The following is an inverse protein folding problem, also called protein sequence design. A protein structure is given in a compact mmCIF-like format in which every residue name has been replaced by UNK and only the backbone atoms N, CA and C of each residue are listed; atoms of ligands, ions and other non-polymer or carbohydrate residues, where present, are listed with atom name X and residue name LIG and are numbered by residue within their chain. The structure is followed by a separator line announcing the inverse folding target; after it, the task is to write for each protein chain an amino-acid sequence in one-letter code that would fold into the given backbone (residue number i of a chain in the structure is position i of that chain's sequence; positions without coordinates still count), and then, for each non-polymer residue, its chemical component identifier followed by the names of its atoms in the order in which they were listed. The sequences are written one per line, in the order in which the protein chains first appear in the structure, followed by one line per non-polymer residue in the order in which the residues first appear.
data_IF_871777951889
#
_entry.id   IF_871777951889
#
_cell.length_a   1.000
_cell.length_b   1.000
_cell.length_c   1.000
_cell.angle_alpha   90.00
_cell.angle_beta   90.00
_cell.angle_gamma   90.00
#
_symmetry.space_group_name_H-M   'P 1'
#
loop_
_entity.id
_entity.type
_entity.pdbx_description
1 polymer ?
#
# COMPACT_ATOMS: atom_id res chain seq x y z
N UNK A 1 -15.78 -15.14 -20.87
CA UNK A 1 -15.35 -16.14 -19.15
C UNK A 1 -14.23 -16.42 -19.35
N UNK A 2 -13.48 -15.38 -18.84
CA UNK A 2 -11.98 -15.79 -18.66
C UNK A 2 -11.60 -16.42 -17.18
N UNK A 3 -11.33 -17.58 -17.92
CA UNK A 3 -10.60 -18.05 -15.87
C UNK A 3 -9.52 -18.08 -16.00
N UNK A 4 -9.63 -17.30 -14.75
CA UNK A 4 -8.12 -16.53 -13.94
C UNK A 4 -7.41 -18.26 -13.59
N UNK A 5 -6.22 -18.16 -14.03
CA UNK A 5 -5.49 -19.00 -13.95
C UNK A 5 -4.68 -18.66 -12.58
N UNK A 6 -4.28 -19.33 -11.84
CA UNK A 6 -3.33 -18.67 -10.71
C UNK A 6 -2.02 -18.96 -11.26
N UNK A 7 -1.90 -17.66 -11.55
CA UNK A 7 -0.51 -17.76 -12.04
C UNK A 7 0.62 -18.53 -11.07
N UNK A 8 0.88 -19.12 -12.13
CA UNK A 8 2.68 -19.86 -11.46
C UNK A 8 3.64 -18.84 -11.31
N UNK A 9 3.49 -17.82 -11.99
CA UNK A 9 4.38 -17.06 -12.68
C UNK A 9 4.99 -16.28 -11.13
N UNK A 10 4.48 -16.11 -10.11
CA UNK A 10 5.05 -15.36 -8.59
C UNK A 10 6.21 -16.48 -8.14
N UNK A 11 6.20 -17.77 -8.27
CA UNK A 11 7.27 -18.72 -8.11
C UNK A 11 8.81 -18.13 -8.87
N UNK A 12 9.04 -17.24 -9.33
CA UNK A 12 10.02 -16.45 -9.46
C UNK A 12 10.60 -15.63 -8.31
N UNK A 13 11.18 -16.53 -7.71
CA UNK A 13 11.95 -15.20 -6.20
C UNK A 13 11.95 -14.03 -6.87
N UNK A 14 11.69 -13.07 -6.05
CA UNK A 14 11.87 -11.69 -6.32
C UNK A 14 13.74 -11.73 -6.28
N UNK A 15 14.54 -11.24 -7.21
CA UNK A 15 15.76 -11.17 -7.47
C UNK A 15 16.47 -10.44 -6.52
N UNK A 16 17.79 -10.30 -6.14
CA UNK A 16 18.57 -9.44 -5.36
C UNK A 16 18.45 -8.09 -6.24
N UNK A 17 18.39 -8.19 -7.50
CA UNK A 17 18.64 -7.31 -8.41
C UNK A 17 16.76 -5.97 -8.11
N UNK A 18 15.71 -6.74 -7.87
CA UNK A 18 14.59 -6.05 -7.57
C UNK A 18 15.24 -5.41 -5.55
N UNK A 19 15.12 -6.05 -5.15
CA UNK A 19 15.60 -5.23 -4.18
C UNK A 19 16.56 -4.13 -4.16
N UNK A 20 18.10 -4.08 -4.89
CA UNK A 20 18.67 -2.95 -5.07
C UNK A 20 17.94 -2.32 -5.76
N UNK A 21 16.94 -2.15 -6.86
CA UNK A 21 16.46 -1.17 -7.23
C UNK A 21 15.32 -0.57 -6.64
N UNK A 22 14.58 -1.32 -6.01
CA UNK A 22 13.40 -0.84 -4.81
C UNK A 22 14.42 0.20 -3.80
N UNK A 23 15.53 -0.18 -3.35
CA UNK A 23 16.24 0.79 -2.48
C UNK A 23 16.87 2.00 -3.20
N UNK A 24 17.25 1.36 -3.95
CA UNK A 24 17.64 3.04 -5.10
C UNK A 24 16.43 4.42 -5.29
N UNK A 25 15.49 3.34 -5.49
CA UNK A 25 14.33 4.06 -5.92
C UNK A 25 13.91 4.76 -4.57
N UNK A 26 13.73 4.17 -3.61
CA UNK A 26 13.41 4.91 -1.53
C UNK A 26 14.52 6.32 -1.45
N UNK A 27 16.07 5.96 -1.87
CA UNK A 27 17.11 6.68 -1.76
C UNK A 27 16.42 7.76 -2.85
N UNK A 28 16.43 7.69 -3.56
CA UNK A 28 16.07 9.05 -4.93
C UNK A 28 14.59 9.61 -4.07
N UNK A 29 13.87 8.90 -4.08
CA UNK A 29 12.47 9.71 -2.92
C UNK A 29 12.75 10.49 -2.07
N UNK A 30 14.06 9.85 -1.18
CA UNK A 30 14.17 10.76 0.46
C UNK A 30 14.98 11.68 -0.14
N UNK A 31 15.87 11.82 -1.31
CA UNK A 31 16.86 12.81 -1.14
C UNK A 31 15.89 13.95 -2.03
N UNK A 32 15.21 13.96 -3.06
CA UNK A 32 14.30 15.15 -3.37
C UNK A 32 13.42 14.98 -2.33
N UNK A 33 12.85 14.39 -1.70
CA UNK A 33 12.46 15.22 -0.41
C UNK A 33 13.03 15.86 0.72
N UNK A 34 14.15 15.73 0.75
CA UNK A 34 15.36 16.47 1.69
C UNK A 34 15.65 17.97 0.31
N UNK A 35 15.97 17.49 -0.79
CA UNK A 35 16.09 18.86 -1.58
C UNK A 35 15.18 20.03 -1.61
N UNK A 36 13.80 19.79 -1.64
CA UNK A 36 12.92 20.31 -2.29
C UNK A 36 12.23 20.84 -0.46
N UNK A 37 12.73 20.24 0.40
CA UNK A 37 11.96 20.45 1.69
C UNK A 37 12.41 21.78 2.57
N UNK A 38 13.37 22.75 1.97
CA UNK A 38 13.78 24.32 1.96
C UNK A 38 12.85 25.21 1.77
N UNK A 39 12.57 24.42 0.15
CA UNK A 39 11.75 25.55 -0.66
C UNK A 39 10.07 25.25 0.43
N UNK A 40 9.91 24.28 0.00
CA UNK A 40 8.48 24.06 0.39
C UNK A 40 7.86 24.93 2.16
N UNK A 41 8.72 24.46 2.94
CA UNK A 41 9.33 25.07 4.08
C UNK A 41 9.17 26.60 4.10
N UNK A 42 10.07 27.23 3.27
CA UNK A 42 9.99 28.87 3.07
C UNK A 42 8.93 29.49 2.72
N UNK A 43 8.25 28.65 1.61
CA UNK A 43 6.62 29.38 0.99
C UNK A 43 5.66 28.49 1.37
N UNK A 44 5.83 28.04 2.70
CA UNK A 44 4.68 27.45 3.56
C UNK A 44 3.65 26.19 2.50
N UNK A 45 4.29 25.76 1.70
CA UNK A 45 3.49 25.12 0.82
C UNK A 45 3.69 23.75 1.48
N UNK A 46 2.62 22.60 1.21
CA UNK A 46 2.80 20.99 1.20
C UNK A 46 4.02 20.58 0.51
N UNK A 47 4.80 19.69 0.40
CA UNK A 47 5.55 18.89 -0.20
C UNK A 47 5.43 18.09 -1.32
N UNK A 48 5.91 18.74 -2.43
CA UNK A 48 5.59 18.21 -3.50
C UNK A 48 5.93 16.49 -3.65
N UNK A 49 5.34 16.23 -3.32
CA UNK A 49 5.43 15.01 -3.35
C UNK A 49 4.26 13.70 -4.08
N UNK A 50 4.23 13.27 -5.15
CA UNK A 50 3.28 11.89 -5.94
C UNK A 50 3.55 10.73 -4.84
N UNK A 51 3.01 10.61 -3.82
CA UNK A 51 3.64 9.66 -3.11
C UNK A 51 2.98 8.21 -3.96
N UNK A 52 1.92 8.66 -4.65
CA UNK A 52 0.90 7.49 -5.33
C UNK A 52 2.15 7.03 -6.45
N UNK A 53 2.48 8.06 -7.43
CA UNK A 53 3.29 7.54 -8.32
C UNK A 53 4.77 6.80 -7.76
N UNK A 54 5.20 7.29 -6.87
CA UNK A 54 6.72 6.61 -6.67
C UNK A 54 6.26 5.16 -5.81
N UNK A 55 4.78 5.11 -4.99
CA UNK A 55 4.43 4.00 -4.57
C UNK A 55 4.76 2.64 -5.60
N UNK A 56 3.37 3.11 -6.77
CA UNK A 56 3.57 2.16 -8.13
C UNK A 56 4.58 1.80 -8.65
N UNK A 57 5.70 2.52 -8.67
CA UNK A 57 7.17 2.00 -9.07
C UNK A 57 8.03 1.47 -8.04
N UNK A 58 8.17 1.92 -6.72
CA UNK A 58 8.61 1.23 -5.77
C UNK A 58 8.11 -0.41 -5.64
N UNK A 59 6.48 -0.96 -5.75
CA UNK A 59 6.14 -1.98 -5.49
C UNK A 59 6.15 -2.85 -7.00
N UNK A 60 6.47 -2.11 -8.16
CA UNK A 60 6.94 -2.64 -9.35
C UNK A 60 8.47 -3.22 -9.31
N UNK A 61 9.19 -2.56 -8.98
CA UNK A 61 10.53 -2.55 -8.88
C UNK A 61 10.51 -4.01 -7.73
N UNK A 62 9.99 -3.59 -6.24
CA UNK A 62 10.33 -5.08 -5.88
C UNK A 62 9.72 -6.20 -6.16
N UNK A 63 8.43 -6.44 -6.75
CA UNK A 63 7.75 -7.32 -7.16
C UNK A 63 7.95 -7.97 -8.37
N UNK A 64 8.91 -7.07 -9.72
CA UNK A 64 8.80 -7.36 -10.98
C UNK A 64 7.02 -7.34 -11.85
N UNK A 65 6.04 -7.00 -10.76
CA UNK A 65 4.94 -6.89 -11.68
C UNK A 65 5.11 -5.49 -12.74
N UNK A 66 5.13 -5.21 -13.78
CA UNK A 66 5.03 -4.18 -14.64
C UNK A 66 3.64 -3.32 -14.25
N UNK A 67 3.56 -2.35 -14.54
CA UNK A 67 2.56 -1.32 -14.46
C UNK A 67 2.09 -0.74 -15.76
N UNK A 68 0.30 -0.51 -16.27
CA UNK A 68 -0.23 -0.63 -17.51
C UNK A 68 0.64 0.74 -18.25
N UNK A 69 1.96 0.85 -18.04
CA UNK A 69 2.54 2.50 -18.86
C UNK A 69 0.84 3.40 -18.77
N UNK A 70 1.05 4.31 -20.19
CA UNK A 70 0.08 5.64 -20.14
C UNK A 70 -1.64 4.91 -19.99
N UNK A 71 -1.97 3.98 -19.96
CA UNK A 71 -3.14 2.98 -19.91
C UNK A 71 -3.97 3.52 -18.98
N UNK A 72 -5.26 3.68 -19.28
CA UNK A 72 -6.24 3.54 -17.69
C UNK A 72 -6.54 2.12 -17.44
N UNK A 73 -6.57 1.79 -16.47
CA UNK A 73 -7.01 0.53 -15.75
C UNK A 73 -6.64 0.75 -14.19
N UNK A 74 -6.49 -0.72 -13.43
CA UNK A 74 -5.49 -0.90 -12.07
C UNK A 74 -4.10 -0.20 -12.60
N UNK A 75 -3.87 -0.34 -11.40
CA UNK A 75 -2.00 0.32 -11.21
C UNK A 75 -1.21 -0.87 -11.90
N UNK A 76 -1.05 -1.85 -12.18
CA UNK A 76 -0.49 -3.12 -12.69
C UNK A 76 -1.09 -3.81 -13.76
N UNK A 77 -0.29 -4.96 -14.21
CA UNK A 77 -0.81 -5.30 -15.25
C UNK A 77 -1.85 -6.68 -15.14
N UNK A 78 -1.34 -7.13 -14.38
CA UNK A 78 -1.97 -8.22 -13.73
C UNK A 78 -3.35 -8.27 -12.40
N UNK A 79 -4.01 -6.59 -12.42
CA UNK A 79 -5.02 -6.41 -11.95
C UNK A 79 -4.67 -5.78 -10.73
N UNK A 80 -3.83 -6.06 -10.18
CA UNK A 80 -3.28 -5.37 -8.78
C UNK A 80 -3.06 -3.93 -8.43
N UNK A 81 -3.88 -3.06 -7.35
CA UNK A 81 -3.52 -1.94 -7.06
C UNK A 81 -2.82 -1.24 -6.10
N UNK A 82 -2.25 -0.38 -5.79
CA UNK A 82 -1.41 0.50 -4.53
C UNK A 82 -2.10 1.85 -4.01
N UNK A 83 -2.35 1.45 -2.83
CA UNK A 83 -2.31 2.39 -1.73
C UNK A 83 -0.94 3.33 -1.32
N UNK A 84 -1.44 4.54 -1.11
CA UNK A 84 -0.18 5.48 -0.86
C UNK A 84 -0.60 6.54 0.35
N UNK A 85 0.65 6.38 0.99
CA UNK A 85 0.49 7.17 1.92
C UNK A 85 1.71 8.00 2.63
N UNK A 86 1.82 9.14 2.13
CA UNK A 86 3.44 9.51 2.92
C UNK A 86 2.82 10.80 4.91
N UNK A 87 3.41 10.00 5.64
CA UNK A 87 3.14 11.09 6.99
C UNK A 87 4.39 11.86 7.24
N UNK A 88 5.43 11.65 6.16
CA UNK A 88 6.22 12.68 6.49
C UNK A 88 5.71 14.24 6.60
N UNK A 89 6.38 14.92 7.69
CA UNK A 89 5.65 16.55 7.71
C UNK A 89 4.44 16.27 8.23
N UNK A 90 3.40 15.78 7.72
CA UNK A 90 1.85 15.30 7.73
C UNK A 90 1.32 16.37 9.32
N UNK A 91 0.73 16.84 8.91
CA UNK A 91 -0.60 17.34 10.07
C UNK A 91 -1.26 16.06 10.63
N UNK A 92 -2.35 16.24 9.23
CA UNK A 92 -3.43 15.08 9.83
C UNK A 92 -2.86 13.58 9.56
N UNK A 93 -3.31 12.60 10.17
CA UNK A 93 -3.01 11.15 9.87
C UNK A 93 -3.75 10.76 8.60
N UNK A 94 -2.53 10.08 7.57
CA UNK A 94 -3.18 9.87 6.39
C UNK A 94 -4.25 9.00 6.37
N UNK A 95 -4.85 8.46 5.49
CA UNK A 95 -5.69 7.67 5.47
C UNK A 95 -5.21 6.81 3.99
N UNK A 96 -5.89 5.38 3.76
CA UNK A 96 -5.60 4.68 2.46
C UNK A 96 -7.04 4.77 2.06
N UNK A 97 -7.36 5.58 0.87
CA UNK A 97 -8.91 5.93 0.63
C UNK A 97 -8.91 5.01 -0.51
N UNK A 98 -10.30 4.41 -0.77
CA UNK A 98 -11.04 3.48 -1.74
C UNK A 98 -9.97 2.56 -1.97
N UNK A 99 -10.01 1.00 -0.94
CA UNK A 99 -9.45 0.45 -0.66
C UNK A 99 -10.36 -0.76 -1.12
N UNK A 100 -11.93 0.02 -1.28
CA UNK A 100 -12.60 -1.08 -1.63
C UNK A 100 -13.60 -0.08 -2.35
N UNK A 101 -13.97 -0.10 -3.91
CA UNK A 101 -14.51 0.46 -4.92
C UNK A 101 -15.76 0.39 -4.80
N UNK A 102 -17.04 1.73 -4.51
CA UNK A 102 -18.07 1.74 -4.60
C UNK A 102 -19.03 3.03 -5.60
N UNK A 103 -19.73 2.61 -6.15
CA UNK A 103 -20.03 4.04 -7.07
C UNK A 103 -19.87 3.75 -8.16
N UNK A 104 -18.87 2.83 -8.60
CA UNK A 104 -18.33 2.36 -9.95
C UNK A 104 -18.82 1.15 -10.24
N UNK A 105 -18.61 0.97 -11.64
CA UNK A 105 -18.49 -0.66 -12.01
C UNK A 105 -18.25 -2.17 -11.07
N UNK A 106 -17.26 -1.59 -10.53
CA UNK A 106 -16.37 -2.36 -9.27
C UNK A 106 -17.35 -2.08 -7.89
N UNK A 107 -18.57 -2.05 -7.94
CA UNK A 107 -19.34 -1.89 -6.59
C UNK A 107 -19.99 -2.38 -5.51
N UNK A 108 -19.13 -4.07 -5.53
CA UNK A 108 -19.66 -5.19 -4.70
C UNK A 108 -18.60 -5.45 -4.37
N UNK A 109 -18.14 -6.56 -3.31
CA UNK A 109 -17.61 -7.59 -2.46
C UNK A 109 -16.71 -8.37 -4.23
N UNK A 110 -17.71 -8.66 -5.22
CA UNK A 110 -17.21 -9.82 -6.24
C UNK A 110 -16.02 -9.05 -7.13
N UNK A 111 -15.86 -7.84 -6.37
CA UNK A 111 -14.63 -6.99 -7.51
C UNK A 111 -13.18 -7.21 -6.97
N UNK A 112 -12.82 -7.92 -5.88
CA UNK A 112 -12.01 -8.11 -5.17
C UNK A 112 -12.07 -9.75 -5.65
N UNK A 113 -12.45 -10.90 -6.37
CA UNK A 113 -12.07 -11.60 -6.55
C UNK A 113 -11.35 -11.73 -8.01
N UNK A 114 -11.36 -10.28 -8.68
CA UNK A 114 -10.40 -10.46 -10.14
C UNK A 114 -9.10 -9.23 -9.47
N UNK A 115 -9.04 -8.62 -8.71
CA UNK A 115 -7.79 -7.95 -7.99
C UNK A 115 -6.48 -9.10 -7.09
N UNK A 116 -5.73 -9.10 -7.76
CA UNK A 116 -5.03 -10.50 -7.14
C UNK A 116 -4.33 -10.00 -5.88
N UNK A 117 -3.83 -8.71 -5.46
CA UNK A 117 -2.87 -7.71 -4.48
C UNK A 117 -3.55 -6.36 -4.64
N UNK A 118 -3.70 -6.09 -3.27
CA UNK A 118 -3.60 -4.63 -2.77
C UNK A 118 -2.53 -4.18 -2.01
N UNK A 119 -1.81 -3.66 -2.33
CA UNK A 119 -0.39 -3.30 -2.08
C UNK A 119 -0.73 -1.59 -0.99
N UNK A 120 -0.15 -1.52 0.25
CA UNK A 120 -0.57 -0.58 0.66
C UNK A 120 0.85 -0.30 1.41
N UNK A 121 1.50 1.14 0.70
CA UNK A 121 2.56 1.72 0.86
C UNK A 121 2.68 2.83 2.16
N UNK A 122 3.42 3.37 2.91
CA UNK A 122 3.38 4.05 4.13
C UNK A 122 4.80 4.36 3.53
N UNK A 123 5.02 5.65 4.12
CA UNK A 123 6.54 6.42 4.42
C UNK A 123 5.93 7.18 5.74
N UNK A 124 6.63 6.83 6.72
CA UNK A 124 6.39 7.42 7.88
C UNK A 124 7.91 7.12 8.50
N UNK A 125 7.48 7.05 10.51
CA UNK A 125 8.75 6.87 11.13
C UNK A 125 8.61 5.88 11.95
N UNK A 126 9.41 5.48 12.73
CA UNK A 126 10.20 4.42 13.70
C UNK A 126 9.27 5.20 14.89
N UNK A 127 8.37 4.79 15.98
CA UNK A 127 8.01 4.99 16.92
C UNK A 127 8.82 5.79 18.06
N UNK A 128 10.50 4.95 18.10
CA UNK A 128 10.55 5.55 19.54
C UNK A 128 12.04 6.29 18.56
N UNK A 129 12.23 6.33 17.64
CA UNK A 129 13.35 7.08 17.09
C UNK A 129 13.32 7.72 15.82
N UNK A 130 12.12 8.09 15.68
CA UNK A 130 11.61 8.82 14.28
C UNK A 130 12.37 9.05 13.13
N UNK A 131 13.12 7.57 13.16
CA UNK A 131 13.69 7.20 12.05
C UNK A 131 12.82 6.91 10.74
N UNK A 132 13.20 7.64 9.71
CA UNK A 132 12.04 7.89 8.28
C UNK A 132 12.21 5.98 7.69
N UNK A 133 11.08 5.37 7.30
CA UNK A 133 10.67 4.44 7.03
C UNK A 133 9.93 4.41 5.40
N UNK A 134 9.94 3.30 5.47
CA UNK A 134 9.26 2.61 3.72
C UNK A 134 8.34 1.40 4.55
N UNK A 135 7.38 1.09 4.22
CA UNK A 135 6.57 0.09 4.76
C UNK A 135 5.58 -0.28 3.55
N UNK A 136 5.59 -1.83 3.36
CA UNK A 136 4.83 -2.15 2.51
C UNK A 136 3.87 -3.24 2.87
N UNK A 137 2.67 -3.53 2.64
CA UNK A 137 1.86 -4.24 3.34
C UNK A 137 0.94 -5.11 2.21
N UNK A 138 0.83 -6.42 1.87
CA UNK A 138 -0.42 -6.94 0.82
C UNK A 138 -1.32 -7.75 1.15
N UNK A 139 -2.35 -7.49 0.70
CA UNK A 139 -3.85 -7.94 0.76
C UNK A 139 -4.04 -8.90 -0.25
N UNK A 140 -3.96 -10.34 -0.72
CA UNK A 140 -4.88 -11.10 -1.49
C UNK A 140 -6.14 -11.06 -1.62
N UNK A 141 -6.33 -10.29 -2.14
CA UNK A 141 -7.84 -9.84 -2.08
C UNK A 141 -9.13 -10.80 -2.33
N UNK A 142 -8.71 -11.91 -3.20
CA UNK A 142 -9.90 -13.20 -2.93
C UNK A 142 -9.24 -14.04 -2.32
N UNK A 143 -8.20 -14.06 -1.65
CA UNK A 143 -8.30 -15.10 -0.60
C UNK A 143 -8.01 -14.61 1.00
N UNK A 144 -7.93 -13.64 1.25
CA UNK A 144 -8.21 -12.54 2.37
C UNK A 144 -9.94 -12.86 3.45
N UNK A 145 -9.82 -13.86 3.96
CA UNK A 145 -10.92 -13.96 4.48
C UNK A 145 -11.51 -12.97 5.57
N UNK A 146 -10.78 -12.54 6.13
CA UNK A 146 -11.07 -11.29 7.34
C UNK A 146 -10.54 -9.93 6.47
N UNK A 147 -10.11 -9.68 5.86
CA UNK A 147 -10.45 -8.35 4.62
C UNK A 147 -11.59 -8.48 4.02
N UNK A 148 -12.14 -9.41 3.38
CA UNK A 148 -13.14 -9.61 3.21
C UNK A 148 -14.16 -9.43 3.90
N UNK A 149 -14.51 -9.91 4.79
CA UNK A 149 -15.29 -9.57 6.42
C UNK A 149 -15.42 -8.18 6.55
N UNK A 150 -14.35 -7.72 6.61
CA UNK A 150 -14.65 -6.33 6.90
C UNK A 150 -15.36 -5.74 5.73
N UNK A 151 -14.69 -5.83 4.62
CA UNK A 151 -15.48 -5.17 3.23
C UNK A 151 -16.72 -5.73 3.00
N UNK A 152 -17.02 -6.67 3.30
CA UNK A 152 -18.41 -7.01 3.13
C UNK A 152 -19.68 -6.58 4.07
N UNK A 153 -18.59 -6.25 5.45
CA UNK A 153 -19.40 -5.30 6.43
C UNK A 153 -19.34 -4.03 5.82
N UNK A 154 -18.68 -3.35 5.56
CA UNK A 154 -18.78 -1.86 4.87
C UNK A 154 -20.41 -1.54 3.81
N UNK A 155 -20.32 -2.71 2.95
CA UNK A 155 -20.98 -2.84 2.02
C UNK A 155 -22.43 -2.79 2.33
N UNK A 156 -22.46 -3.82 3.36
CA UNK A 156 -23.91 -3.75 4.04
C UNK A 156 -24.64 -2.77 4.93
N UNK A 157 -23.39 -1.76 5.40
CA UNK A 157 -23.59 -0.78 6.31
C UNK A 157 -24.09 0.18 5.12
N UNK A 158 -23.36 -0.04 4.12
CA UNK A 158 -23.84 1.23 3.30
C UNK A 158 -24.82 0.67 2.32
N UNK A 159 -25.76 -0.22 2.19
CA UNK A 159 -26.81 -0.62 1.09
C UNK A 159 -27.76 -0.43 2.31
N UNK A 160 -27.44 -0.48 3.59
CA UNK A 160 -28.87 -0.35 4.44
C UNK A 160 -29.07 0.93 4.75
N UNK A 161 -27.72 2.32 4.42
CA UNK A 161 -27.42 3.48 4.85
C UNK A 161 -27.15 4.10 5.96
N UNK A 162 -26.60 3.26 6.37
CA UNK A 162 -26.38 3.60 8.12
C UNK A 162 -24.92 4.33 7.20
N UNK A 163 -24.36 4.07 6.49
CA UNK A 163 -22.83 4.74 6.19
C UNK A 163 -23.44 5.36 4.35
N UNK A 164 -23.33 6.49 4.42
CA UNK A 164 -23.84 7.80 2.82
C UNK A 164 -22.66 7.52 2.68
N UNK A 165 -21.18 7.42 3.07
CA UNK A 165 -19.56 7.46 2.25
C UNK A 165 -19.20 6.54 0.97
N UNK A 166 -18.98 7.15 0.10
CA UNK A 166 -18.15 6.26 -0.54
C UNK A 166 -17.04 6.26 -0.78
N UNK A 167 -16.43 5.94 -0.10
CA UNK A 167 -15.14 6.37 0.10
C UNK A 167 -14.70 5.03 1.79
N UNK A 168 -13.99 4.16 1.55
CA UNK A 168 -13.74 2.71 1.88
C UNK A 168 -12.43 3.24 2.49
N UNK A 169 -12.28 3.77 4.05
CA UNK A 169 -11.21 4.07 4.57
C UNK A 169 -10.65 3.15 5.33
N UNK A 170 -9.17 3.16 5.75
CA UNK A 170 -8.88 2.30 6.52
C UNK A 170 -7.22 3.53 6.95
N UNK A 171 -7.38 3.19 8.16
CA UNK A 171 -5.90 4.12 9.11
C UNK A 171 -5.02 3.63 9.52
N UNK A 172 -3.77 3.07 8.90
CA UNK A 172 -2.27 2.56 9.11
C UNK A 172 -2.03 3.10 10.15
N UNK A 173 -0.97 2.01 10.88
CA UNK A 173 -0.57 2.72 11.98
C UNK A 173 0.75 3.51 12.46
N UNK A 174 0.23 5.06 11.94
CA UNK A 174 1.16 5.94 11.69
C UNK A 174 2.22 6.15 12.55
N UNK A 175 4.07 5.82 12.64
CA UNK A 175 4.78 6.35 13.68
C UNK A 175 4.37 5.29 14.69
N UNK A 176 3.82 3.85 14.50
CA UNK A 176 3.19 2.76 15.36
C UNK A 176 4.40 1.61 15.12
N UNK A 177 5.02 1.25 15.79
CA UNK A 177 6.05 -0.50 14.95
C UNK A 177 4.81 -1.50 15.35
N UNK A 178 3.53 -1.46 14.63
CA UNK A 178 2.39 -1.91 14.34
C UNK A 178 2.12 -1.95 13.25
N UNK A 179 1.25 -3.44 12.55
CA UNK A 179 0.96 -3.45 11.54
C UNK A 179 -0.96 -3.83 11.43
N UNK A 180 -1.79 -3.75 12.58
CA UNK A 180 -3.13 -3.22 12.85
C UNK A 180 -3.58 -1.75 12.46
N UNK A 181 -3.91 -2.07 11.12
CA UNK A 181 -5.41 -0.87 10.66
C UNK A 181 -6.06 -1.00 10.93
N UNK A 182 -6.77 -0.11 11.29
CA UNK A 182 -8.37 0.18 12.20
C UNK A 182 -9.10 0.56 11.05
N UNK A 183 -10.79 0.53 11.28
CA UNK A 183 -11.82 1.35 10.89
C UNK A 183 -12.60 1.15 11.13
N UNK A 184 -14.16 1.81 10.98
CA UNK A 184 -15.21 1.84 11.19
C UNK A 184 -15.57 0.26 11.24
N UNK A 185 -15.37 -0.70 10.43
CA UNK A 185 -16.07 -2.22 10.22
C UNK A 185 -14.97 -2.93 11.38
N UNK A 186 -13.71 -2.82 11.96
CA UNK A 186 -12.76 -3.27 12.43
C UNK A 186 -11.86 -3.12 12.42
N UNK A 187 -10.66 -3.67 12.80
CA UNK A 187 -9.61 -3.43 13.83
C UNK A 187 -8.73 -4.81 12.47
N UNK A 188 -7.37 -4.60 11.63
CA UNK A 188 -6.92 -5.58 11.47
C UNK A 188 -5.48 -5.75 11.78
N UNK A 189 -4.39 -6.98 11.82
CA UNK A 189 -3.32 -6.79 11.82
C UNK A 189 -2.81 -7.74 10.16
N UNK A 190 -2.18 -6.76 9.57
CA UNK A 190 -2.26 -6.90 7.88
C UNK A 190 -0.39 -7.25 8.10
N UNK A 191 -0.56 -8.61 6.42
CA UNK A 191 0.97 -8.88 6.13
C UNK A 191 1.40 -8.13 5.77
N UNK A 192 2.73 -7.62 6.63
CA UNK A 192 4.06 -7.01 6.49
C UNK A 192 4.82 -7.78 4.90
N UNK A 193 5.05 -7.19 4.09
CA UNK A 193 5.49 -7.57 2.75
C UNK A 193 7.32 -7.22 3.36
N UNK A 194 7.43 -5.90 3.33
CA UNK A 194 8.64 -4.85 3.31
C UNK A 194 8.85 -3.80 4.01
N UNK A 195 9.64 -3.72 4.99
CA UNK A 195 10.39 -2.52 5.50
C UNK A 195 11.65 -1.94 4.91
N UNK A 196 11.95 -0.85 5.15
CA UNK A 196 13.61 0.09 4.63
C UNK A 196 13.51 1.02 5.85
N UNK A 197 14.56 1.08 5.91
CA UNK A 197 14.92 2.30 7.09
C UNK A 197 15.60 2.79 6.79
N UNK A 198 15.79 4.41 6.85
CA UNK A 198 16.95 5.55 6.83
C UNK A 198 18.13 5.05 7.73
N UNK A 199 19.09 4.25 7.70
CA UNK A 199 20.21 4.34 8.70
C UNK A 199 21.47 5.31 8.08
N UNK A 200 22.02 6.13 8.89
CA UNK A 200 23.20 6.81 8.41
C UNK A 200 23.46 7.38 6.85
N UNK A 201 21.77 8.02 6.69
CA UNK A 201 21.42 8.89 5.79
C UNK A 201 20.76 7.88 4.29
N UNK A 202 21.28 6.36 4.28
CA UNK A 202 20.91 5.09 3.52
C UNK A 202 20.05 4.52 3.87
N UNK A 203 19.05 4.27 3.18
CA UNK A 203 17.84 3.42 3.10
C UNK A 203 18.37 1.69 3.37
N UNK A 204 18.38 1.19 4.03
CA UNK A 204 18.76 -0.68 5.01
C UNK A 204 17.42 -0.85 4.55
N UNK A 205 17.33 -2.65 4.18
CA UNK A 205 16.08 -3.48 4.38
C UNK A 205 16.22 -3.76 5.59
N UNK A 206 14.66 -3.52 6.34
CA UNK A 206 14.85 -4.18 7.83
C UNK A 206 14.07 -5.46 7.90
N UNK A 207 12.97 -5.17 7.19
CA UNK A 207 12.10 -6.70 7.06
C UNK A 207 11.64 -6.71 5.56
N UNK A 208 12.07 -8.11 4.53
CA UNK A 208 11.19 -8.47 3.92
C UNK A 208 10.94 -10.20 4.06
N UNK A 209 9.00 -10.21 3.66
CA UNK A 209 8.59 -11.46 3.62
C UNK A 209 7.80 -11.61 2.51
N UNK A 210 8.43 -12.57 1.58
CA UNK A 210 8.47 -12.83 0.25
C UNK A 210 7.12 -13.42 0.28
N UNK A 211 6.81 -14.39 1.17
CA UNK A 211 6.13 -15.64 1.37
C UNK A 211 4.32 -15.10 1.62
N UNK A 212 4.23 -13.70 1.84
CA UNK A 212 3.15 -13.20 2.19
C UNK A 212 2.34 -12.89 1.12
N UNK A 213 3.13 -12.83 -0.01
CA UNK A 213 2.58 -12.80 -1.83
C UNK A 213 1.81 -14.42 -1.81
N UNK A 214 1.74 -15.24 -1.25
CA UNK A 214 1.45 -16.55 -1.39
C UNK A 214 0.42 -16.75 -0.64
N UNK A 215 0.90 -16.93 1.00
CA UNK A 215 0.42 -17.20 1.90
C UNK A 215 -0.26 -16.52 2.92
N UNK A 216 0.56 -15.19 3.06
CA UNK A 216 -0.14 -14.01 4.04
C UNK A 216 -1.67 -13.58 4.30
N UNK A 217 -2.20 -13.43 4.52
CA UNK A 217 -3.14 -13.35 5.28
C UNK A 217 -3.64 -11.95 6.60
N UNK A 218 -4.57 -11.70 6.56
CA UNK A 218 -4.72 -10.55 7.74
C UNK A 218 -5.59 -11.29 8.52
N UNK A 219 -4.98 -11.17 9.96
CA UNK A 219 -5.60 -11.41 10.99
C UNK A 219 -6.22 -10.28 12.11
N UNK A 220 -7.24 -10.90 13.21
CA UNK A 220 -7.83 -10.04 13.91
C UNK A 220 -6.97 -9.76 15.34
#
# INVERSE_FOLDING_TARGET
MIFYKPNSILKNRMSQQNIKDTIELLQLHYDFYLQIKPYADKYEQPHPTDTRAWSQIVVSALTGIQGLGRKKGSDFIDGSDVKAANCWDAIDTPRFNGCVKAGTKASSINSLNIQPYLFFVMWDMVENTSQKRCRIWVVRTPNDTEFRAIAKKWYEQRESGQITSSNFQLHPPRNRDSNEFTNNCGNLKYPLFFEARISSGKYVVNSFDPDVLNEGLCSR
#
